data_IF_099156450632
#
_entry.id   IF_099156450632
#
_cell.length_a   1.000
_cell.length_b   1.000
_cell.length_c   1.000
_cell.angle_alpha   90.00
_cell.angle_beta   90.00
_cell.angle_gamma   90.00
#
_symmetry.space_group_name_H-M   'P 1'
#
loop_
_entity.id
_entity.type
_entity.pdbx_description
1 polymer ?
#
# COMPACT_ATOMS: atom_id res chain seq x y z
N UNK A 1 -10.16 21.71 16.20
CA UNK A 1 -8.95 21.47 15.92
C UNK A 1 -8.20 21.83 14.25
N UNK A 2 -7.19 22.50 14.26
CA UNK A 2 -6.82 23.05 13.50
C UNK A 2 -6.23 22.21 12.32
N UNK A 3 -6.64 22.17 10.95
CA UNK A 3 -6.54 21.30 9.94
C UNK A 3 -4.76 21.04 9.91
N UNK A 4 -4.26 19.85 9.85
CA UNK A 4 -2.83 19.71 10.04
C UNK A 4 -1.96 20.23 8.63
N UNK A 5 -2.72 20.49 7.16
CA UNK A 5 -2.21 21.20 6.11
C UNK A 5 -1.89 22.60 6.34
N UNK A 6 -2.68 22.89 7.14
CA UNK A 6 -2.61 24.62 7.09
C UNK A 6 -1.09 24.36 8.24
N UNK A 7 -1.09 23.75 9.40
CA UNK A 7 0.23 24.26 10.01
C UNK A 7 0.95 23.64 9.63
N UNK A 8 1.04 23.04 8.32
CA UNK A 8 2.21 22.38 7.87
C UNK A 8 2.93 23.69 6.96
N UNK A 9 2.30 24.03 6.20
CA UNK A 9 2.46 25.28 5.24
C UNK A 9 2.62 26.43 5.87
N UNK A 10 1.87 26.95 6.99
CA UNK A 10 2.84 28.20 7.87
C UNK A 10 4.12 27.70 8.29
N UNK A 11 4.08 26.41 8.71
CA UNK A 11 5.48 25.89 9.43
C UNK A 11 6.51 25.93 8.56
N UNK A 12 6.06 25.02 6.70
CA UNK A 12 7.06 25.36 5.79
C UNK A 12 7.46 26.67 5.39
N UNK A 13 6.59 27.57 5.23
CA UNK A 13 7.08 29.15 5.20
C UNK A 13 7.93 30.09 6.03
N UNK A 14 7.77 29.91 7.38
CA UNK A 14 8.38 30.26 8.04
C UNK A 14 9.99 29.54 8.63
N UNK A 15 10.18 28.23 8.01
CA UNK A 15 11.44 27.93 8.16
C UNK A 15 12.04 27.98 6.30
N UNK A 16 11.60 28.11 5.60
CA UNK A 16 11.80 28.81 4.32
C UNK A 16 12.50 30.00 4.27
N UNK A 17 11.74 30.83 4.93
CA UNK A 17 12.32 32.16 5.32
C UNK A 17 13.60 32.59 6.01
N UNK A 18 13.48 31.42 7.10
CA UNK A 18 15.23 30.95 8.47
C UNK A 18 16.08 30.78 7.49
N UNK A 19 15.89 29.59 6.62
CA UNK A 19 17.24 29.28 5.89
C UNK A 19 17.52 29.79 4.83
N UNK A 20 16.65 31.17 4.33
CA UNK A 20 17.10 31.54 3.56
C UNK A 20 17.93 32.76 3.92
N UNK A 21 17.44 33.29 5.11
CA UNK A 21 18.20 34.06 6.47
C UNK A 21 19.62 33.31 6.09
N UNK A 22 19.46 32.39 7.01
CA UNK A 22 20.71 31.48 7.12
C UNK A 22 22.03 31.18 5.81
N UNK A 23 21.33 31.46 4.76
CA UNK A 23 21.87 30.86 3.38
C UNK A 23 22.37 32.64 3.51
N UNK A 24 21.88 33.42 3.47
CA UNK A 24 22.39 34.53 3.76
C UNK A 24 23.59 34.81 4.23
N UNK A 25 23.66 34.69 5.58
CA UNK A 25 24.20 34.66 6.96
C UNK A 25 25.69 34.26 6.45
N UNK A 26 25.49 33.02 5.71
CA UNK A 26 26.59 32.16 5.18
C UNK A 26 27.46 32.72 4.80
N UNK A 27 27.08 33.43 3.41
CA UNK A 27 27.24 33.54 2.22
C UNK A 27 28.65 35.03 2.56
N UNK A 28 27.63 36.18 3.26
CA UNK A 28 28.31 37.13 4.23
C UNK A 28 29.01 36.51 4.63
N UNK A 29 29.04 35.52 5.56
CA UNK A 29 30.84 35.22 6.34
C UNK A 29 31.79 34.70 5.72
N UNK A 30 31.27 33.98 4.40
CA UNK A 30 32.09 33.71 3.39
C UNK A 30 32.99 34.98 2.86
N UNK A 31 32.05 35.55 2.47
CA UNK A 31 32.34 36.77 2.03
C UNK A 31 33.68 37.83 2.80
N UNK A 32 33.29 38.20 4.42
CA UNK A 32 34.20 38.62 5.02
C UNK A 32 35.24 37.40 5.36
N UNK A 33 35.37 36.43 5.49
CA UNK A 33 36.57 35.55 5.29
C UNK A 33 37.26 35.58 4.59
N UNK A 34 36.78 35.79 2.84
CA UNK A 34 37.87 36.14 1.85
C UNK A 34 38.57 37.16 1.71
N UNK A 35 37.61 38.42 2.38
CA UNK A 35 38.45 39.73 2.19
C UNK A 35 39.54 39.70 3.09
N UNK A 36 39.56 38.83 5.08
CA UNK A 36 40.38 39.37 5.99
C UNK A 36 41.35 38.11 5.40
N UNK A 37 41.15 36.98 4.22
CA UNK A 37 42.32 36.37 3.77
C UNK A 37 43.02 37.27 2.96
N UNK A 38 42.42 37.79 2.19
CA UNK A 38 42.81 38.61 0.82
C UNK A 38 43.98 39.52 1.82
N UNK A 39 43.54 40.67 2.83
CA UNK A 39 44.14 41.34 3.65
C UNK A 39 44.94 41.08 4.65
N UNK A 40 44.99 39.54 4.82
CA UNK A 40 46.37 39.20 5.80
C UNK A 40 47.18 39.21 4.73
N UNK A 41 47.31 38.20 3.73
CA UNK A 41 48.09 38.00 2.53
C UNK A 41 48.86 39.00 1.89
N UNK A 42 48.21 40.40 1.97
CA UNK A 42 48.63 41.68 1.23
C UNK A 42 49.56 42.35 2.74
N UNK A 43 49.18 41.95 3.99
CA UNK A 43 49.94 42.56 5.07
C UNK A 43 51.54 41.62 5.55
N UNK A 44 51.20 40.52 5.22
CA UNK A 44 52.67 39.59 5.53
C UNK A 44 53.39 39.71 4.40
N UNK A 45 53.37 40.19 3.23
CA UNK A 45 54.33 39.66 1.56
C UNK A 45 54.46 38.48 1.83
N UNK A 46 53.57 37.70 2.39
CA UNK A 46 53.86 35.90 2.09
C UNK A 46 54.24 34.57 1.08
N UNK A 47 55.11 34.61 1.70
CA UNK A 47 55.53 32.88 0.46
C UNK A 47 53.86 32.67 0.28
N UNK A 48 54.09 32.20 -1.42
CA UNK A 48 52.77 31.67 -2.39
C UNK A 48 52.08 30.47 -1.22
N UNK A 49 53.31 29.42 -0.89
CA UNK A 49 52.93 28.56 -0.68
C UNK A 49 51.96 28.86 0.98
N UNK A 50 52.23 29.30 1.73
CA UNK A 50 51.60 30.25 3.01
C UNK A 50 50.44 30.32 2.95
N UNK A 51 50.03 31.26 1.74
CA UNK A 51 48.94 31.47 1.99
C UNK A 51 47.83 30.48 1.15
N UNK A 52 48.46 29.83 0.40
CA UNK A 52 47.82 28.62 -0.76
C UNK A 52 47.28 27.58 1.00
N UNK A 53 48.02 27.26 1.65
CA UNK A 53 47.42 25.94 2.77
C UNK A 53 46.39 27.36 4.09
N UNK A 54 46.47 28.48 3.69
CA UNK A 54 45.36 29.34 4.66
C UNK A 54 43.86 29.43 4.04
N UNK A 55 44.30 29.02 2.56
CA UNK A 55 43.19 29.47 1.79
C UNK A 55 42.14 27.90 1.54
N UNK A 56 43.30 27.30 1.90
CA UNK A 56 42.52 25.50 1.53
C UNK A 56 41.73 25.23 3.15
N UNK A 57 42.45 25.55 4.09
CA UNK A 57 41.92 25.52 5.49
C UNK A 57 40.61 26.16 5.47
N UNK A 58 40.50 27.63 4.79
CA UNK A 58 39.24 28.39 4.99
C UNK A 58 38.37 27.76 4.44
N UNK A 59 38.59 27.32 3.17
CA UNK A 59 37.37 26.24 1.92
C UNK A 59 36.79 25.43 3.15
N UNK A 60 37.50 24.82 3.34
CA UNK A 60 37.11 23.17 4.44
C UNK A 60 36.62 23.80 5.35
N UNK A 61 36.52 24.69 6.14
CA UNK A 61 35.41 25.02 7.11
C UNK A 61 34.36 25.62 6.72
N UNK A 62 34.07 26.41 5.66
CA UNK A 62 33.06 26.72 4.85
C UNK A 62 32.28 25.72 4.45
N UNK A 63 32.96 24.41 3.83
CA UNK A 63 32.37 23.32 3.15
C UNK A 63 31.88 22.37 4.26
N UNK A 64 32.53 22.44 5.60
CA UNK A 64 32.33 21.89 6.32
C UNK A 64 30.90 22.26 7.17
N UNK A 65 30.62 23.27 7.64
CA UNK A 65 29.81 24.04 7.84
C UNK A 65 28.53 23.80 6.91
N UNK A 66 28.78 24.04 5.67
CA UNK A 66 27.67 23.88 4.75
C UNK A 66 27.32 22.63 4.63
N UNK A 67 27.96 21.39 4.65
CA UNK A 67 27.72 19.86 4.71
C UNK A 67 26.93 19.70 6.23
N UNK A 68 27.51 19.90 7.29
CA UNK A 68 26.74 20.31 8.26
C UNK A 68 25.25 21.02 8.05
N UNK A 69 25.06 21.80 8.18
CA UNK A 69 23.70 22.09 7.79
C UNK A 69 22.94 21.77 6.77
N UNK A 70 23.31 21.13 5.22
CA UNK A 70 22.47 20.22 4.96
C UNK A 70 22.32 19.11 5.49
N UNK A 71 23.21 18.08 5.79
CA UNK A 71 22.68 17.42 6.88
C UNK A 71 21.56 16.98 7.79
N UNK A 72 21.59 18.32 8.52
CA UNK A 72 20.91 18.69 9.73
C UNK A 72 19.28 19.04 8.87
N UNK A 73 19.06 19.46 7.69
CA UNK A 73 18.38 19.99 6.93
C UNK A 73 17.51 18.23 6.89
N UNK A 74 18.61 17.64 6.48
CA UNK A 74 17.86 16.23 5.95
C UNK A 74 17.13 15.60 6.95
N UNK A 75 17.62 15.88 8.12
CA UNK A 75 17.62 15.16 9.32
C UNK A 75 16.13 15.83 10.18
N UNK A 76 15.98 16.86 9.95
CA UNK A 76 14.43 17.60 10.15
C UNK A 76 13.75 17.08 9.41
N UNK A 77 13.75 17.61 8.24
CA UNK A 77 12.95 16.59 7.04
C UNK A 77 12.77 15.43 7.09
N UNK A 78 13.34 14.27 7.06
CA UNK A 78 12.75 12.69 7.50
C UNK A 78 11.98 13.39 9.26
N UNK A 79 12.08 13.78 10.01
CA UNK A 79 11.76 13.64 11.18
C UNK A 79 10.18 14.50 10.97
N UNK A 80 9.86 15.08 10.03
CA UNK A 80 9.06 16.03 9.77
C UNK A 80 8.21 14.92 9.01
N UNK A 81 8.81 14.16 8.06
CA UNK A 81 7.97 13.02 7.47
C UNK A 81 7.55 12.01 8.33
N UNK A 82 7.97 11.49 8.98
CA UNK A 82 7.93 10.99 9.73
C UNK A 82 7.18 10.71 11.17
N UNK A 83 6.96 12.35 11.71
CA UNK A 83 5.95 12.92 12.25
C UNK A 83 4.27 12.97 11.26
N UNK A 84 4.21 12.95 9.77
CA UNK A 84 3.19 12.83 8.73
C UNK A 84 3.10 11.32 8.64
N UNK A 85 3.74 10.86 9.22
CA UNK A 85 3.68 9.03 8.83
C UNK A 85 3.57 8.95 7.07
N UNK A 86 4.34 9.68 6.77
CA UNK A 86 4.61 10.02 5.10
C UNK A 86 5.87 9.21 4.84
N UNK A 87 5.08 7.73 4.15
CA UNK A 87 6.64 6.86 3.73
C UNK A 87 7.33 7.51 2.57
N UNK A 88 8.77 7.75 3.05
CA UNK A 88 9.71 8.78 1.85
C UNK A 88 10.11 7.98 1.15
N UNK A 89 9.67 6.68 1.28
CA UNK A 89 10.24 5.75 -0.46
C UNK A 89 8.65 6.40 -1.44
N UNK A 90 7.59 6.67 -1.64
CA UNK A 90 6.76 7.04 -2.36
C UNK A 90 7.05 8.33 -2.85
N UNK A 91 8.45 9.01 -2.41
CA UNK A 91 8.71 10.37 -2.86
C UNK A 91 10.28 10.30 -3.64
N UNK A 92 10.51 8.96 -4.20
CA UNK A 92 11.84 8.61 -5.04
C UNK A 92 12.27 9.95 -5.97
N UNK A 93 11.67 11.08 -6.00
CA UNK A 93 11.81 11.99 -6.99
C UNK A 93 12.47 13.18 -6.33
N UNK A 94 13.32 13.99 -7.14
CA UNK A 94 14.31 15.00 -6.32
C UNK A 94 13.50 16.11 -5.90
N UNK A 95 12.41 16.29 -5.73
CA UNK A 95 10.93 17.53 -4.80
C UNK A 95 10.20 17.39 -4.11
N UNK A 96 10.75 16.27 -3.48
CA UNK A 96 10.01 15.46 -2.05
C UNK A 96 9.23 16.39 -1.40
N UNK A 97 9.40 17.46 -0.82
CA UNK A 97 9.16 18.44 -0.36
C UNK A 97 8.14 19.36 -0.99
N UNK A 98 7.94 19.22 -2.27
CA UNK A 98 7.11 20.10 -3.71
C UNK A 98 5.59 19.11 -3.49
N UNK A 99 5.94 18.15 -3.37
CA UNK A 99 4.57 17.10 -3.34
C UNK A 99 4.38 17.06 -2.55
N UNK A 100 4.85 17.13 -1.15
CA UNK A 100 4.00 16.81 -0.08
C UNK A 100 3.27 18.54 0.22
N UNK A 101 3.95 19.48 -0.33
CA UNK A 101 3.32 20.85 -0.08
C UNK A 101 2.02 20.95 -0.88
N UNK A 102 1.73 20.28 -2.22
CA UNK A 102 1.32 20.27 -3.36
C UNK A 102 -0.49 19.33 -2.90
N UNK A 103 0.23 18.29 -1.68
CA UNK A 103 -0.72 17.68 -0.83
C UNK A 103 -1.58 18.50 0.49
N UNK A 104 -0.63 19.20 0.70
CA UNK A 104 -0.85 20.00 2.43
C UNK A 104 -2.19 21.36 1.39
N UNK A 105 -1.65 21.96 0.17
CA UNK A 105 -2.28 22.90 -0.50
C UNK A 105 -3.63 22.55 -1.02
N UNK A 106 -3.87 20.75 -1.66
CA UNK A 106 -5.11 20.02 -2.13
C UNK A 106 -5.74 19.55 -0.91
N UNK A 107 -5.47 19.49 0.47
CA UNK A 107 -6.34 18.68 1.55
C UNK A 107 -6.00 17.51 1.39
N UNK A 108 -5.29 17.11 0.18
CA UNK A 108 -5.57 15.50 0.46
C UNK A 108 -4.58 14.66 0.81
N UNK A 109 -4.04 14.92 1.90
CA UNK A 109 -3.19 14.13 2.62
C UNK A 109 -3.67 12.74 3.24
N UNK A 110 -5.23 12.85 3.09
CA UNK A 110 -5.89 11.32 3.81
C UNK A 110 -5.44 10.36 2.60
N UNK A 111 -5.01 10.97 1.33
CA UNK A 111 -4.19 9.84 0.33
C UNK A 111 -2.92 9.45 0.85
N UNK A 112 -2.27 10.18 0.94
CA UNK A 112 -0.75 9.98 1.20
C UNK A 112 -0.50 9.53 2.78
N UNK A 113 -1.70 9.16 3.70
CA UNK A 113 -1.14 9.07 4.76
C UNK A 113 -1.67 7.26 4.98
N UNK A 114 -1.39 6.99 3.86
CA UNK A 114 -2.04 5.15 3.58
C UNK A 114 -0.67 4.43 4.20
N UNK A 115 -0.53 4.26 5.20
CA UNK A 115 0.60 3.72 5.94
C UNK A 115 0.45 2.41 5.63
N UNK A 116 1.32 1.88 6.04
CA UNK A 116 1.85 -0.16 5.99
C UNK A 116 1.12 -0.82 7.20
N UNK A 117 0.27 0.10 8.15
CA UNK A 117 -0.60 0.07 9.35
C UNK A 117 -1.97 0.34 8.81
N UNK A 118 -2.18 1.08 7.97
CA UNK A 118 -3.82 1.23 7.51
C UNK A 118 -4.06 0.21 6.63
N UNK A 119 -3.20 -0.64 6.29
CA UNK A 119 -3.71 -1.99 5.13
C UNK A 119 -3.84 -3.12 6.30
N UNK A 120 -3.90 -2.91 7.67
CA UNK A 120 -4.57 -3.76 8.30
C UNK A 120 -5.20 -3.75 9.61
N UNK A 121 -5.82 -2.78 9.50
CA UNK A 121 -7.04 -2.46 10.33
C UNK A 121 -8.53 -2.56 9.21
N UNK A 122 -9.47 -3.85 9.89
CA UNK A 122 -10.33 -3.69 9.04
C UNK A 122 -11.20 -2.08 9.68
N UNK A 123 -12.11 -2.00 8.57
CA UNK A 123 -12.55 -0.20 8.27
C UNK A 123 -12.95 0.26 9.54
N UNK A 124 -12.97 -0.31 10.76
CA UNK A 124 -13.83 0.31 11.99
C UNK A 124 -13.66 -0.50 13.06
N UNK A 125 -12.48 -1.54 13.08
CA UNK A 125 -12.56 -2.39 14.70
C UNK A 125 -11.08 -1.29 15.40
N UNK A 126 -11.99 -1.12 16.91
CA UNK A 126 -10.59 -0.73 17.96
C UNK A 126 -9.72 -1.18 18.06
N UNK A 127 -10.19 -2.56 18.44
CA UNK A 127 -8.90 -3.82 18.73
C UNK A 127 -7.99 -4.22 17.63
N UNK A 128 -8.22 -3.36 16.15
CA UNK A 128 -6.69 -3.93 15.34
C UNK A 128 -6.51 -4.82 14.81
N UNK A 129 -6.33 -5.66 14.30
CA UNK A 129 -5.55 -6.59 13.58
C UNK A 129 -4.63 -7.87 14.98
N UNK A 130 -5.93 -8.51 15.21
CA UNK A 130 -4.81 -9.52 15.99
C UNK A 130 -4.33 -10.93 14.98
N UNK A 131 -3.30 -10.99 15.00
CA UNK A 131 -2.32 -12.06 14.45
C UNK A 131 -3.20 -13.54 14.61
N UNK A 132 -4.01 -13.47 15.20
CA UNK A 132 -4.32 -14.67 16.21
C UNK A 132 -3.57 -15.74 17.43
N UNK A 133 -3.87 -16.47 17.98
CA UNK A 133 -2.65 -17.27 18.39
C UNK A 133 -2.22 -18.35 17.54
N UNK A 134 -1.33 -18.47 17.06
CA UNK A 134 -0.44 -19.43 16.32
C UNK A 134 -0.16 -20.61 17.20
N UNK A 135 -1.39 -21.66 17.72
CA UNK A 135 -1.15 -22.28 18.20
C UNK A 135 -0.65 -23.69 17.19
N UNK A 136 0.15 -24.73 17.22
CA UNK A 136 0.80 -25.65 16.52
C UNK A 136 -0.14 -26.33 15.97
N UNK A 137 -0.43 -26.87 14.61
CA UNK A 137 -1.52 -26.87 13.99
C UNK A 137 -2.23 -28.23 14.48
N UNK A 138 -1.44 -29.19 15.13
CA UNK A 138 -1.55 -30.32 15.62
C UNK A 138 -1.16 -30.67 16.77
N UNK A 139 -1.87 -29.66 17.71
CA UNK A 139 -2.00 -30.11 19.54
C UNK A 139 -3.51 -30.84 19.45
N UNK A 140 -3.28 -32.19 20.22
CA UNK A 140 -4.67 -32.38 20.51
C UNK A 140 -5.00 -32.17 21.70
N UNK A 141 -4.61 -31.18 22.19
CA UNK A 141 -5.43 -30.64 23.38
C UNK A 141 -6.29 -29.28 22.97
N UNK A 142 -6.21 -28.77 21.70
CA UNK A 142 -7.18 -28.03 20.78
C UNK A 142 -8.58 -28.29 21.05
N UNK A 143 -9.65 -28.34 21.26
CA UNK A 143 -10.84 -28.01 21.20
C UNK A 143 -11.27 -27.57 19.46
N UNK A 144 -11.66 -28.61 19.03
CA UNK A 144 -12.61 -28.12 17.63
C UNK A 144 -13.03 -27.13 17.48
N UNK A 145 -12.70 -26.60 16.46
CA UNK A 145 -13.58 -25.01 15.94
C UNK A 145 -13.83 -25.19 14.76
N UNK A 146 -15.23 -25.32 14.70
CA UNK A 146 -16.41 -25.16 13.50
C UNK A 146 -16.62 -23.95 13.51
N UNK A 147 -16.30 -23.37 11.97
CA UNK A 147 -16.62 -22.08 11.69
C UNK A 147 -17.99 -21.40 11.62
N UNK A 148 -19.19 -22.80 11.53
CA UNK A 148 -20.27 -22.39 11.78
C UNK A 148 -20.62 -21.88 13.12
N UNK A 149 -19.80 -21.86 14.15
CA UNK A 149 -20.30 -21.63 15.17
C UNK A 149 -20.12 -20.36 15.53
N UNK A 150 -18.81 -19.72 14.54
CA UNK A 150 -18.39 -18.36 14.55
C UNK A 150 -19.40 -16.99 13.88
N UNK A 151 -20.08 -17.83 13.05
CA UNK A 151 -21.36 -16.73 11.48
C UNK A 151 -21.15 -16.00 13.09
N UNK A 152 -22.29 -15.87 13.99
CA UNK A 152 -22.77 -15.03 13.80
C UNK A 152 -22.20 -13.75 14.87
N UNK A 153 -20.74 -14.03 15.39
CA UNK A 153 -20.07 -13.12 15.79
C UNK A 153 -19.46 -11.97 15.00
N UNK A 154 -20.07 -11.87 13.65
CA UNK A 154 -19.38 -11.00 12.70
C UNK A 154 -20.22 -10.20 12.28
N UNK A 155 -21.90 -10.35 12.69
CA UNK A 155 -23.16 -9.98 12.50
C UNK A 155 -22.46 -8.26 12.64
N UNK A 156 -23.47 -7.71 11.82
CA UNK A 156 -23.30 -6.34 12.30
C UNK A 156 -21.49 -5.74 12.16
N UNK A 157 -20.71 -5.91 12.70
CA UNK A 157 -19.39 -5.84 12.52
C UNK A 157 -18.54 -5.32 10.93
N UNK A 158 -19.61 -5.60 10.04
CA UNK A 158 -19.37 -5.22 8.60
C UNK A 158 -19.69 -3.67 8.67
N UNK A 159 -19.11 -2.55 7.73
CA UNK A 159 -19.52 -1.74 7.35
C UNK A 159 -20.52 -1.37 6.15
N UNK A 160 -20.92 -0.01 5.86
CA UNK A 160 -21.47 0.12 4.63
C UNK A 160 -20.33 -0.36 3.92
N UNK A 161 -20.51 -1.01 2.57
CA UNK A 161 -20.19 -1.46 1.21
C UNK A 161 -19.56 -0.35 0.51
N UNK A 162 -18.08 -0.64 0.35
CA UNK A 162 -17.26 0.77 -0.31
C UNK A 162 -18.21 1.25 -1.77
N UNK A 163 -18.11 1.99 -2.75
CA UNK A 163 -18.42 1.85 -4.06
C UNK A 163 -17.60 0.92 -4.81
N UNK A 164 -16.05 0.50 -4.75
CA UNK A 164 -15.73 -0.62 -5.44
C UNK A 164 -16.85 -2.17 -5.15
N UNK A 165 -16.74 -2.20 -3.87
CA UNK A 165 -17.35 -3.48 -3.64
C UNK A 165 -18.91 -3.49 -3.68
N UNK A 166 -19.72 -2.36 -4.06
CA UNK A 166 -20.85 -2.44 -4.79
C UNK A 166 -21.30 -2.71 -5.45
N UNK A 167 -20.29 -2.38 -6.67
CA UNK A 167 -19.80 -3.01 -7.86
C UNK A 167 -19.75 -4.49 -8.45
N UNK A 168 -18.87 -4.87 -7.44
CA UNK A 168 -18.64 -6.48 -7.20
C UNK A 168 -19.70 -7.20 -6.71
N UNK A 169 -20.42 -6.57 -5.70
CA UNK A 169 -21.39 -7.41 -5.33
C UNK A 169 -22.90 -7.37 -6.26
N UNK A 170 -22.70 -5.83 -6.86
CA UNK A 170 -23.98 -6.20 -8.12
C UNK A 170 -23.75 -7.01 -9.39
N UNK A 171 -22.45 -6.95 -9.39
CA UNK A 171 -21.62 -8.27 -10.39
C UNK A 171 -22.36 -9.48 -10.22
N UNK A 172 -22.02 -9.62 -8.81
CA UNK A 172 -22.08 -10.89 -8.28
C UNK A 172 -23.47 -11.53 -7.89
N UNK A 173 -24.20 -10.92 -7.72
CA UNK A 173 -25.84 -10.82 -8.30
C UNK A 173 -26.22 -11.29 -9.60
N UNK A 174 -26.01 -10.64 -10.30
CA UNK A 174 -25.89 -10.90 -12.18
C UNK A 174 -25.68 -12.10 -12.38
N UNK A 175 -24.26 -12.33 -12.24
CA UNK A 175 -23.54 -13.40 -12.36
C UNK A 175 -24.73 -14.83 -11.65
N UNK A 176 -24.91 -14.53 -10.96
CA UNK A 176 -25.89 -15.86 -10.06
C UNK A 176 -27.20 -16.00 -10.37
N UNK A 177 -27.49 -14.92 -10.82
CA UNK A 177 -28.88 -14.97 -11.70
C UNK A 177 -28.33 -15.42 -13.28
N UNK A 178 -27.90 -14.99 -14.04
CA UNK A 178 -27.17 -16.17 -15.43
C UNK A 178 -26.89 -17.32 -14.86
N UNK A 179 -26.32 -17.53 -13.98
CA UNK A 179 -25.63 -19.31 -13.72
C UNK A 179 -27.09 -20.15 -13.64
N UNK A 180 -27.97 -19.65 -12.41
CA UNK A 180 -29.37 -20.27 -12.15
C UNK A 180 -29.96 -20.18 -13.62
N UNK A 181 -30.14 -19.48 -14.25
CA UNK A 181 -31.21 -19.53 -15.61
C UNK A 181 -30.38 -20.62 -16.16
N UNK A 182 -29.09 -20.38 -16.94
CA UNK A 182 -28.23 -21.30 -17.64
C UNK A 182 -28.40 -22.90 -17.01
N UNK A 183 -28.29 -22.78 -15.08
CA UNK A 183 -28.36 -24.23 -14.81
C UNK A 183 -30.07 -24.72 -14.99
N UNK A 184 -31.30 -23.93 -15.21
CA UNK A 184 -32.23 -24.62 -15.12
C UNK A 184 -32.70 -24.81 -16.92
N UNK A 185 -31.95 -24.02 -17.58
CA UNK A 185 -32.05 -24.56 -19.13
C UNK A 185 -31.48 -25.44 -19.17
N UNK A 186 -30.13 -25.90 -19.04
CA UNK A 186 -29.50 -26.96 -19.01
C UNK A 186 -30.52 -28.31 -18.17
N UNK A 187 -31.15 -28.40 -17.17
CA UNK A 187 -31.70 -29.58 -16.38
C UNK A 187 -32.62 -29.48 -17.52
N UNK A 188 -33.48 -28.92 -18.42
CA UNK A 188 -34.72 -28.62 -18.90
C UNK A 188 -34.48 -29.64 -20.04
N UNK A 189 -33.03 -29.11 -20.58
CA UNK A 189 -32.52 -29.68 -22.08
C UNK A 189 -32.05 -31.18 -21.68
N UNK A 190 -31.70 -31.45 -20.16
CA UNK A 190 -31.03 -32.97 -20.05
C UNK A 190 -32.45 -34.18 -20.55
N UNK A 191 -31.65 -34.90 -21.43
CA UNK A 191 -32.77 -36.06 -21.81
C UNK A 191 -32.56 -36.94 -20.98
N UNK A 192 -31.62 -36.98 -19.72
CA UNK A 192 -31.86 -37.95 -18.68
C UNK A 192 -32.96 -37.42 -17.79
N UNK A 193 -33.00 -36.19 -17.52
CA UNK A 193 -34.07 -35.73 -16.70
C UNK A 193 -35.46 -36.09 -17.16
N UNK A 194 -35.64 -35.68 -18.53
CA UNK A 194 -36.79 -35.65 -19.18
C UNK A 194 -37.39 -37.29 -19.62
N UNK A 195 -36.28 -38.29 -19.48
CA UNK A 195 -36.70 -39.75 -19.40
C UNK A 195 -36.99 -40.12 -18.12
N UNK A 196 -36.20 -39.47 -17.04
CA UNK A 196 -36.96 -39.81 -15.51
C UNK A 196 -37.79 -39.58 -15.02
N UNK A 197 -38.75 -38.30 -15.97
CA UNK A 197 -39.89 -37.63 -15.74
C UNK A 197 -39.76 -36.72 -14.33
N UNK A 198 -38.32 -35.88 -14.29
CA UNK A 198 -37.98 -35.38 -12.87
C UNK A 198 -37.35 -34.00 -13.36
N UNK A 199 -37.94 -33.28 -12.39
CA UNK A 199 -37.69 -31.48 -12.87
C UNK A 199 -35.99 -31.08 -12.79
N UNK A 200 -35.09 -32.02 -11.44
CA UNK A 200 -34.02 -31.43 -10.99
C UNK A 200 -33.14 -32.78 -10.86
N UNK A 201 -31.89 -32.46 -11.33
CA UNK A 201 -30.80 -33.32 -11.13
C UNK A 201 -30.74 -33.90 -9.86
N UNK A 202 -31.16 -33.49 -8.51
CA UNK A 202 -30.57 -33.45 -7.34
C UNK A 202 -31.80 -34.78 -7.04
N UNK A 203 -32.96 -34.15 -7.49
CA UNK A 203 -34.38 -35.21 -7.28
C UNK A 203 -33.83 -36.63 -8.61
N UNK A 204 -33.27 -36.85 -9.84
CA UNK A 204 -32.87 -37.73 -10.15
C UNK A 204 -31.73 -38.54 -9.80
N UNK A 205 -30.93 -38.10 -8.84
CA UNK A 205 -30.11 -39.16 -8.02
C UNK A 205 -30.74 -39.75 -6.78
N UNK A 206 -31.89 -39.13 -6.23
CA UNK A 206 -32.50 -40.00 -5.89
C UNK A 206 -33.20 -41.21 -5.63
N UNK A 207 -33.59 -41.20 -7.23
CA UNK A 207 -33.97 -42.35 -8.20
C UNK A 207 -33.36 -43.34 -8.56
N UNK A 208 -33.62 -44.41 -8.90
CA UNK A 208 -32.89 -45.65 -9.27
C UNK A 208 -32.69 -45.39 -10.46
N UNK A 209 -32.39 -44.54 -11.55
CA UNK A 209 -32.44 -43.96 -12.53
C UNK A 209 -30.89 -44.45 -12.82
N UNK A 210 -30.41 -44.02 -12.43
CA UNK A 210 -28.57 -44.39 -12.56
C UNK A 210 -28.11 -45.82 -12.26
N UNK A 211 -29.36 -46.82 -11.27
CA UNK A 211 -28.59 -48.08 -11.15
C UNK A 211 -29.25 -48.63 -12.05
N UNK A 212 -30.54 -48.03 -13.19
CA UNK A 212 -31.10 -49.26 -13.75
C UNK A 212 -30.97 -48.71 -15.31
N UNK A 213 -29.95 -47.64 -15.44
CA UNK A 213 -29.03 -46.93 -16.73
C UNK A 213 -27.70 -47.19 -16.87
N UNK A 214 -27.58 -47.72 -15.91
CA UNK A 214 -25.77 -48.48 -15.67
C UNK A 214 -25.34 -49.11 -16.92
N UNK A 215 -24.50 -48.41 -17.74
CA UNK A 215 -23.97 -48.97 -18.64
C UNK A 215 -22.65 -49.54 -18.45
N UNK A 216 -22.44 -50.76 -18.41
CA UNK A 216 -21.12 -51.71 -18.08
C UNK A 216 -19.71 -50.69 -19.13
N UNK A 217 -18.50 -50.39 -18.38
CA UNK A 217 -17.46 -49.73 -19.35
C UNK A 217 -17.74 -48.62 -19.40
N UNK A 218 -19.16 -47.75 -19.22
CA UNK A 218 -19.33 -46.57 -19.48
C UNK A 218 -18.14 -45.34 -19.46
N UNK A 219 -17.41 -45.33 -18.30
CA UNK A 219 -16.15 -44.62 -18.18
C UNK A 219 -15.03 -44.68 -19.10
N UNK A 220 -15.10 -45.78 -19.49
CA UNK A 220 -13.94 -46.85 -20.40
C UNK A 220 -14.05 -45.85 -22.01
N UNK A 221 -15.71 -45.84 -22.26
CA UNK A 221 -15.99 -45.46 -23.29
C UNK A 221 -15.70 -43.87 -23.19
N UNK A 222 -16.19 -43.28 -22.44
CA UNK A 222 -15.63 -41.63 -22.32
C UNK A 222 -14.03 -41.31 -22.38
N UNK A 223 -13.43 -41.86 -21.93
CA UNK A 223 -11.97 -41.88 -21.84
C UNK A 223 -11.26 -41.99 -23.54
N UNK A 224 -11.70 -42.84 -24.08
CA UNK A 224 -11.50 -43.33 -25.12
C UNK A 224 -11.65 -42.47 -26.46
N UNK A 225 -13.46 -42.08 -26.36
CA UNK A 225 -13.97 -40.75 -27.27
C UNK A 225 -13.05 -39.78 -26.78
N UNK A 226 -12.26 -39.15 -26.05
CA UNK A 226 -11.40 -37.81 -25.96
C UNK A 226 -10.30 -37.81 -25.97
N UNK A 227 -9.97 -39.00 -26.49
CA UNK A 227 -8.84 -39.26 -27.23
C UNK A 227 -8.55 -39.15 -28.64
N UNK A 228 -9.65 -39.30 -29.19
CA UNK A 228 -10.10 -39.03 -30.86
C UNK A 228 -10.41 -37.63 -31.28
N UNK A 229 -10.58 -36.86 -30.33
CA UNK A 229 -10.99 -35.49 -30.58
C UNK A 229 -10.16 -33.94 -30.35
N UNK A 230 -8.95 -34.79 -30.20
CA UNK A 230 -7.35 -33.68 -29.81
C UNK A 230 -6.87 -33.89 -31.60
N UNK A 231 -6.53 -32.87 -32.40
CA UNK A 231 -5.78 -33.06 -33.43
C UNK A 231 -4.53 -32.32 -32.82
N UNK A 232 -3.58 -33.09 -33.23
CA UNK A 232 -2.22 -32.81 -33.08
C UNK A 232 -1.39 -31.35 -33.94
#
# INVERSE_FOLDING_TARGET
>A
MENPGDFFIRHYFAEEKLQRQHRLYIRLLASILTVFVFAVMQMYRSSLIESSIFALVSISIVFFIRFRSIRRAREREEALFNLLEVDPAVFDHPSRMEIALKAAQSGSFQTLLVSKTQRRNRGSDEKGFTSGKTASLLDSALERRDASLSDGNFDGLEGDLRPSELLVSEANVRYEQIARQRWKDSESNDQDLIEAGVERLGDLVRTDWFEKNAKDGAVEALMESKSDDEPV
#
